data_IF_907665708829
#
_entry.id   IF_907665708829
#
_cell.length_a   1.000
_cell.length_b   1.000
_cell.length_c   1.000
_cell.angle_alpha   90.00
_cell.angle_beta   90.00
_cell.angle_gamma   90.00
#
_symmetry.space_group_name_H-M   'P 1'
#
loop_
_entity.id
_entity.type
_entity.pdbx_description
1 polymer ?
#
# COMPACT_ATOMS: atom_id res chain seq x y z
N UNK A 1 4.45 4.94 19.62
CA UNK A 1 3.00 4.05 18.47
C UNK A 1 3.78 3.79 16.93
N UNK A 2 3.17 2.47 16.79
CA UNK A 2 3.52 2.28 15.22
C UNK A 2 3.05 3.38 14.37
N UNK A 3 3.56 3.39 13.16
CA UNK A 3 2.63 4.43 12.25
C UNK A 3 2.23 3.06 11.22
N UNK A 4 0.73 3.62 11.28
CA UNK A 4 -0.17 2.71 10.94
C UNK A 4 -0.13 2.54 8.91
N UNK A 5 -0.72 1.21 8.40
CA UNK A 5 -0.79 1.50 6.83
C UNK A 5 -2.29 0.97 7.29
N UNK A 6 -2.94 1.01 5.65
CA UNK A 6 -4.17 1.21 5.53
C UNK A 6 -4.72 -0.29 5.86
N UNK A 7 -4.25 -1.40 5.60
CA UNK A 7 -4.90 -2.81 6.46
C UNK A 7 -4.65 -2.65 7.80
N UNK A 8 -3.73 -2.19 8.90
CA UNK A 8 -4.25 -2.14 10.34
C UNK A 8 -5.27 -0.89 10.72
N UNK A 9 -5.21 0.11 9.83
CA UNK A 9 -7.00 0.77 10.07
C UNK A 9 -7.85 0.29 9.90
N UNK A 10 -8.11 -0.71 9.05
CA UNK A 10 -9.69 -0.95 8.42
C UNK A 10 -9.94 -2.04 9.51
N UNK A 11 -10.94 -1.76 10.24
CA UNK A 11 -11.68 -2.49 11.27
C UNK A 11 -12.21 -3.80 11.40
N UNK A 12 -12.71 -4.10 9.73
CA UNK A 12 -13.22 -5.53 9.88
C UNK A 12 -11.71 -6.58 9.73
N UNK A 13 -10.26 -5.88 10.08
CA UNK A 13 -9.10 -6.94 10.40
C UNK A 13 -9.92 -6.99 11.91
N UNK A 14 -10.39 -6.91 12.75
CA UNK A 14 -10.78 -6.63 14.54
C UNK A 14 -9.69 -5.50 14.73
N UNK A 15 -8.86 -6.04 15.75
CA UNK A 15 -8.06 -5.30 16.71
C UNK A 15 -6.73 -5.20 16.48
N UNK A 16 -5.87 -3.86 17.05
CA UNK A 16 -4.79 -3.97 16.95
C UNK A 16 -3.69 -5.46 17.61
N UNK A 17 -4.44 -6.34 18.28
CA UNK A 17 -3.89 -7.57 18.74
C UNK A 17 -4.38 -8.75 17.88
N UNK A 18 -4.75 -8.93 16.54
CA UNK A 18 -4.92 -9.54 15.68
C UNK A 18 -3.68 -9.49 14.96
N UNK A 19 -2.79 -8.55 15.09
CA UNK A 19 -1.85 -7.92 13.94
C UNK A 19 -0.71 -8.44 14.98
N UNK A 20 0.85 -9.31 14.65
CA UNK A 20 2.06 -9.48 15.13
C UNK A 20 3.20 -8.99 13.53
N UNK A 21 3.82 -8.10 14.22
CA UNK A 21 5.02 -7.78 13.33
C UNK A 21 6.10 -8.49 13.83
N UNK A 22 6.71 -9.25 12.93
CA UNK A 22 7.51 -10.67 13.40
C UNK A 22 8.87 -9.81 12.47
N UNK A 23 10.11 -10.01 13.26
CA UNK A 23 11.49 -9.57 12.78
C UNK A 23 12.27 -10.45 13.07
N UNK A 24 12.95 -11.12 11.64
CA UNK A 24 14.33 -12.46 12.19
C UNK A 24 15.34 -11.91 11.68
N UNK A 25 16.05 -11.81 13.79
CA UNK A 25 17.41 -10.78 13.41
C UNK A 25 18.30 -12.32 14.27
N UNK A 26 19.67 -12.13 14.34
CA UNK A 26 20.34 -13.13 15.45
C UNK A 26 20.32 -12.14 16.43
N UNK A 27 21.32 -13.02 17.73
CA UNK A 27 20.89 -12.15 19.30
C UNK A 27 21.39 -10.93 19.29
N UNK A 28 22.34 -10.44 18.45
CA UNK A 28 23.03 -9.16 18.11
C UNK A 28 21.94 -8.03 17.56
N UNK A 29 20.85 -8.35 17.11
CA UNK A 29 19.36 -7.55 16.56
C UNK A 29 20.54 -7.38 14.94
N UNK A 30 21.37 -8.23 14.32
CA UNK A 30 21.62 -8.21 13.16
C UNK A 30 21.15 -8.57 11.95
N UNK A 31 20.84 -8.16 10.83
CA UNK A 31 20.25 -8.74 9.83
C UNK A 31 20.57 -10.45 9.43
N UNK A 32 19.69 -11.07 9.16
CA UNK A 32 20.33 -12.49 8.99
C UNK A 32 20.51 -12.47 7.42
N UNK A 33 21.48 -12.76 6.96
CA UNK A 33 21.81 -12.76 5.04
C UNK A 33 21.74 -14.33 4.59
N UNK A 34 21.16 -14.24 3.30
CA UNK A 34 20.89 -15.65 3.23
C UNK A 34 21.73 -16.49 2.56
N UNK A 35 23.21 -15.80 2.18
CA UNK A 35 24.29 -16.22 1.90
C UNK A 35 24.92 -17.25 3.46
N UNK A 36 24.85 -16.81 4.50
CA UNK A 36 25.25 -17.20 5.80
C UNK A 36 24.14 -17.87 6.25
N UNK A 37 23.00 -17.86 6.60
CA UNK A 37 21.82 -18.78 6.87
C UNK A 37 20.86 -19.63 6.43
N UNK A 38 21.79 -19.96 5.36
CA UNK A 38 21.12 -21.20 4.28
C UNK A 38 20.08 -22.12 5.25
N UNK A 39 20.79 -22.69 5.69
CA UNK A 39 19.90 -24.10 6.72
C UNK A 39 18.70 -23.58 7.32
N UNK A 40 18.89 -21.96 7.96
CA UNK A 40 17.25 -21.73 8.57
C UNK A 40 16.20 -21.36 7.30
N UNK A 41 16.39 -21.83 6.22
CA UNK A 41 15.51 -21.68 4.72
C UNK A 41 13.81 -22.47 5.66
N UNK A 42 14.68 -23.92 5.72
CA UNK A 42 12.80 -24.77 6.52
C UNK A 42 12.16 -23.90 7.28
N UNK A 43 13.01 -23.65 8.53
CA UNK A 43 12.26 -22.98 9.12
C UNK A 43 11.40 -21.58 8.83
N UNK A 44 12.63 -20.84 8.56
CA UNK A 44 11.85 -19.75 8.07
C UNK A 44 10.63 -20.30 7.01
N UNK A 45 10.20 -21.59 5.68
CA UNK A 45 9.42 -21.73 5.23
C UNK A 45 8.48 -22.23 6.01
N UNK A 46 8.68 -23.14 7.12
CA UNK A 46 7.65 -23.77 8.16
C UNK A 46 7.10 -22.52 8.45
N UNK A 47 7.34 -21.68 8.97
CA UNK A 47 6.96 -20.44 9.62
C UNK A 47 5.75 -19.49 9.00
N UNK A 48 6.29 -19.29 7.90
CA UNK A 48 5.51 -18.33 6.81
C UNK A 48 4.95 -19.25 6.26
N UNK A 49 4.38 -20.36 6.19
CA UNK A 49 3.50 -21.71 5.85
C UNK A 49 2.37 -21.69 6.82
N UNK A 50 3.10 -22.17 7.84
CA UNK A 50 1.91 -22.42 9.05
C UNK A 50 1.39 -21.87 9.85
N UNK A 51 2.37 -20.43 10.11
CA UNK A 51 2.19 -18.91 11.58
C UNK A 51 3.01 -19.68 12.96
N UNK A 52 2.52 -19.39 13.85
CA UNK A 52 3.36 -19.16 15.11
C UNK A 52 2.10 -19.14 16.19
N UNK A 53 1.78 -19.42 17.10
CA UNK A 53 1.21 -19.20 18.42
C UNK A 53 1.97 -18.16 19.63
N UNK A 54 1.28 -17.21 19.83
CA UNK A 54 2.30 -16.48 20.77
C UNK A 54 1.17 -16.44 22.04
N UNK A 55 -0.31 -16.87 21.87
CA UNK A 55 -0.91 -16.79 23.40
C UNK A 55 -1.94 -17.81 22.99
N UNK A 56 -1.55 -18.88 23.43
CA UNK A 56 -2.55 -19.98 24.15
C UNK A 56 -3.56 -19.98 22.97
N UNK A 57 -3.30 -21.12 21.79
CA UNK A 57 -4.65 -20.84 20.85
C UNK A 57 -5.06 -19.53 19.83
N UNK A 58 -3.96 -18.80 19.78
CA UNK A 58 -3.93 -18.19 18.86
C UNK A 58 -2.47 -18.11 17.88
N UNK A 59 -2.96 -18.99 16.45
CA UNK A 59 -2.24 -18.77 15.40
C UNK A 59 -2.34 -17.42 14.52
N UNK A 60 -0.91 -16.86 14.25
CA UNK A 60 -0.84 -15.82 13.65
C UNK A 60 -0.18 -16.22 12.56
N UNK A 61 -0.69 -16.17 11.32
CA UNK A 61 -0.59 -16.32 9.96
C UNK A 61 -0.07 -15.48 8.74
N UNK A 62 0.96 -15.85 8.34
CA UNK A 62 1.47 -14.53 7.16
C UNK A 62 0.72 -14.13 6.45
N UNK A 63 0.58 -12.35 6.57
CA UNK A 63 -0.31 -11.78 5.71
C UNK A 63 0.51 -10.82 4.88
N UNK A 64 1.84 -10.36 4.97
CA UNK A 64 2.20 -9.34 4.35
C UNK A 64 3.43 -8.94 4.48
N UNK A 65 4.16 -8.23 3.83
CA UNK A 65 5.42 -7.02 4.32
C UNK A 65 5.19 -5.56 2.83
N UNK A 66 5.52 -4.82 4.03
CA UNK A 66 6.07 -3.78 2.71
C UNK A 66 7.09 -4.09 2.21
N UNK A 67 7.84 -3.10 0.85
CA UNK A 67 9.53 -3.49 0.66
C UNK A 67 9.65 -2.99 0.94
N UNK A 68 10.05 -1.78 2.51
CA UNK A 68 11.01 -1.27 3.53
C UNK A 68 11.41 -2.74 4.35
N UNK A 69 9.97 -3.19 4.70
CA UNK A 69 10.32 -4.38 5.95
C UNK A 69 10.69 -5.66 5.01
N UNK A 70 10.55 -5.96 3.90
CA UNK A 70 11.15 -7.22 3.28
C UNK A 70 12.47 -6.78 3.24
N UNK A 71 13.32 -5.78 3.00
CA UNK A 71 14.46 -5.41 3.74
C UNK A 71 14.78 -5.52 4.70
N UNK A 72 14.13 -5.12 5.56
CA UNK A 72 14.72 -5.36 6.84
C UNK A 72 13.95 -6.84 7.65
N UNK A 73 14.18 -7.98 6.82
CA UNK A 73 13.53 -8.83 7.45
C UNK A 73 12.00 -8.89 8.18
N UNK A 74 11.31 -7.94 8.30
CA UNK A 74 9.77 -7.65 9.16
C UNK A 74 8.92 -8.04 8.26
N UNK A 75 7.53 -9.26 9.36
CA UNK A 75 6.70 -9.58 8.24
C UNK A 75 5.76 -9.28 9.07
N UNK A 76 4.51 -9.11 8.52
CA UNK A 76 3.17 -9.11 9.54
C UNK A 76 2.20 -10.77 9.03
N UNK A 77 2.18 -10.80 10.33
CA UNK A 77 1.17 -11.89 10.40
C UNK A 77 -0.08 -11.38 11.00
N UNK A 78 -1.20 -12.70 11.11
CA UNK A 78 -2.22 -11.62 11.04
C UNK A 78 -3.14 -13.29 11.59
N UNK A 79 -4.01 -13.31 12.80
CA UNK A 79 -4.64 -13.96 13.53
C UNK A 79 -6.13 -13.46 13.07
N UNK A 80 -7.16 -14.13 12.64
CA UNK A 80 -8.64 -14.02 12.80
C UNK A 80 -9.45 -14.89 13.30
N UNK A 81 -10.15 -14.25 14.25
CA UNK A 81 -11.49 -15.03 14.43
C UNK A 81 -12.78 -15.02 13.70
N UNK A 82 -14.50 -15.16 13.67
CA UNK A 82 -15.06 -15.16 13.01
C UNK A 82 -15.71 -14.01 13.11
N UNK A 83 -15.34 -12.68 13.37
CA UNK A 83 -15.72 -11.76 13.42
C UNK A 83 -14.93 -10.86 12.55
N UNK A 84 -13.94 -11.41 12.15
CA UNK A 84 -12.57 -10.62 11.14
C UNK A 84 -12.73 -11.16 9.73
N UNK A 85 -12.02 -10.54 8.74
CA UNK A 85 -12.12 -11.19 7.74
C UNK A 85 -10.73 -12.40 7.77
N UNK A 86 -11.01 -13.32 7.02
CA UNK A 86 -10.56 -14.52 6.71
C UNK A 86 -9.44 -13.88 6.11
N UNK A 87 -7.93 -14.72 6.20
CA UNK A 87 -6.62 -14.29 5.13
C UNK A 87 -7.15 -14.37 3.44
N UNK A 88 -8.30 -15.30 3.06
CA UNK A 88 -8.26 -14.93 1.95
C UNK A 88 -9.04 -14.02 1.28
N UNK A 89 -10.18 -13.39 2.72
CA UNK A 89 -11.01 -12.43 2.12
C UNK A 89 -10.09 -11.03 2.35
N UNK A 90 -9.03 -11.54 3.50
CA UNK A 90 -8.34 -10.21 4.05
C UNK A 90 -6.92 -9.89 2.30
N UNK A 91 -7.12 -10.67 1.46
CA UNK A 91 -6.40 -10.62 0.32
C UNK A 91 -7.37 -9.91 -0.77
N UNK A 92 -8.72 -10.13 -0.72
CA UNK A 92 -10.04 -10.14 -1.41
C UNK A 92 -10.25 -8.41 -1.05
N UNK A 93 -10.18 -8.27 -0.20
CA UNK A 93 -10.28 -6.69 0.48
C UNK A 93 -9.08 -5.91 -0.01
N UNK A 94 -8.17 -5.96 -0.04
CA UNK A 94 -6.67 -5.69 -0.41
C UNK A 94 -6.91 -4.97 -1.92
N UNK A 95 -7.60 -6.01 -2.81
CA UNK A 95 -7.85 -5.73 -3.93
C UNK A 95 -7.43 -6.96 -4.86
N UNK A 96 -7.59 -6.87 -6.54
CA UNK A 96 -7.95 -7.85 -7.69
C UNK A 96 -6.31 -7.62 -8.17
N UNK A 97 -5.39 -8.58 -8.03
CA UNK A 97 -4.20 -8.68 -8.23
C UNK A 97 -3.77 -9.18 -9.71
N UNK A 98 -5.03 -10.04 -10.08
CA UNK A 98 -5.24 -10.86 -11.52
C UNK A 98 -4.65 -10.44 -12.19
N UNK A 99 -4.24 -9.66 -12.70
CA UNK A 99 -3.56 -8.87 -13.75
C UNK A 99 -2.46 -8.90 -14.03
N UNK A 100 -1.34 -9.23 -12.66
CA UNK A 100 -0.46 -9.67 -12.68
C UNK A 100 0.10 -11.08 -12.40
N UNK A 101 1.19 -11.62 -13.34
CA UNK A 101 1.46 -12.40 -13.31
C UNK A 101 2.63 -12.97 -12.92
N UNK A 102 3.89 -11.75 -12.52
CA UNK A 102 5.01 -12.13 -12.61
C UNK A 102 4.89 -12.07 -10.64
N UNK A 103 5.30 -13.32 -9.98
CA UNK A 103 5.31 -13.47 -8.58
C UNK A 103 5.62 -12.04 -7.94
N UNK A 104 6.99 -11.58 -8.07
CA UNK A 104 8.04 -10.44 -7.59
C UNK A 104 7.00 -8.84 -7.57
N UNK A 105 6.34 -9.07 -8.69
CA UNK A 105 5.64 -7.41 -9.08
C UNK A 105 3.99 -7.98 -8.05
N UNK A 106 3.34 -9.02 -8.32
CA UNK A 106 2.09 -9.45 -7.68
C UNK A 106 1.95 -9.07 -6.01
N UNK A 107 3.41 -9.60 -5.33
CA UNK A 107 3.94 -9.46 -3.83
C UNK A 107 4.28 -7.80 -4.02
N UNK A 108 4.92 -7.44 -4.72
CA UNK A 108 5.23 -6.10 -4.61
C UNK A 108 3.60 -4.86 -4.89
N UNK A 109 2.64 -5.25 -5.55
CA UNK A 109 1.46 -4.64 -5.88
C UNK A 109 0.51 -4.62 -4.19
N UNK A 110 0.72 -6.01 -3.48
CA UNK A 110 -0.02 -6.50 -2.23
C UNK A 110 0.86 -5.57 -1.46
N UNK A 111 2.37 -5.35 -1.00
CA UNK A 111 3.09 -4.46 -0.22
C UNK A 111 2.83 -3.29 -0.24
N UNK A 112 2.10 -2.51 -1.14
CA UNK A 112 1.46 -1.12 -1.73
C UNK A 112 0.36 -0.95 -0.11
N UNK A 113 0.04 -1.78 0.19
CA UNK A 113 -0.99 -1.94 1.07
C UNK A 113 -0.46 -1.56 2.50
N UNK A 114 0.38 -2.31 2.48
CA UNK A 114 1.59 -2.13 3.84
C UNK A 114 2.16 -0.90 4.22
N UNK A 115 2.40 -0.58 3.24
CA UNK A 115 3.24 0.86 3.06
C UNK A 115 2.95 1.84 4.15
N UNK A 116 3.78 2.17 5.25
CA UNK A 116 3.21 3.53 6.56
C UNK A 116 2.82 4.79 6.12
N UNK A 117 1.37 4.91 5.82
CA UNK A 117 1.43 6.04 5.25
C UNK A 117 0.14 6.88 6.37
N UNK A 118 -0.31 8.01 5.96
CA UNK A 118 -1.52 8.75 6.87
C UNK A 118 -2.63 9.41 6.00
N UNK A 119 -3.52 8.18 6.50
CA UNK A 119 -4.94 8.57 6.00
C UNK A 119 -5.18 10.10 6.05
N UNK A 120 -5.87 10.42 4.39
CA UNK A 120 -6.93 11.59 4.54
C UNK A 120 -7.88 11.81 4.56
N UNK A 121 -8.07 12.39 3.21
CA UNK A 121 -10.00 12.51 2.58
C UNK A 121 -10.08 11.26 2.57
N UNK A 122 -11.41 11.13 1.88
CA UNK A 122 -12.03 10.54 0.96
C UNK A 122 -12.54 11.14 -0.27
N UNK A 123 -11.88 10.76 -0.98
CA UNK A 123 -12.46 11.04 -2.67
C UNK A 123 -12.92 9.96 -3.26
N UNK A 124 -14.30 10.09 -3.69
CA UNK A 124 -15.51 9.34 -4.25
C UNK A 124 -14.99 9.28 -5.57
N UNK A 125 -15.09 7.88 -6.77
CA UNK A 125 -14.59 7.64 -7.94
C UNK A 125 -15.34 8.91 -8.59
N UNK A 126 -16.23 9.83 -7.96
CA UNK A 126 -17.16 10.40 -9.08
C UNK A 126 -15.99 11.74 -9.54
N UNK A 127 -15.29 11.74 -8.43
CA UNK A 127 -14.30 13.35 -8.82
C UNK A 127 -12.80 12.96 -9.07
N UNK A 128 -12.79 11.87 -9.51
CA UNK A 128 -11.46 10.56 -10.26
C UNK A 128 -12.08 10.51 -11.63
N UNK A 129 -10.60 11.19 -12.39
CA UNK A 129 -10.62 10.52 -13.74
C UNK A 129 -9.43 9.89 -14.35
N UNK A 130 -9.28 8.67 -14.66
CA UNK A 130 -8.35 8.07 -14.78
C UNK A 130 -7.63 8.56 -16.74
N UNK A 131 -6.32 8.75 -17.35
CA UNK A 131 -6.36 9.41 -18.23
C UNK A 131 -4.87 8.60 -18.84
N UNK A 132 -4.42 8.74 -19.53
CA UNK A 132 -3.58 8.22 -20.14
C UNK A 132 -2.06 8.95 -19.98
N UNK A 133 -1.17 8.24 -19.48
CA UNK A 133 0.31 9.14 -19.50
C UNK A 133 0.37 9.86 -21.19
N UNK A 134 0.89 11.32 -20.91
CA UNK A 134 1.76 12.39 -21.91
C UNK A 134 2.88 11.53 -22.57
N UNK A 135 2.50 10.64 -23.59
CA UNK A 135 3.63 9.89 -23.88
C UNK A 135 4.17 10.76 -25.48
N UNK A 136 5.66 11.28 -25.87
CA UNK A 136 5.88 11.57 -27.50
C UNK A 136 6.56 10.59 -27.93
N UNK A 137 6.35 10.07 -29.25
CA UNK A 137 7.69 9.18 -30.14
C UNK A 137 8.41 10.41 -30.70
N UNK A 138 9.72 9.86 -30.27
CA UNK A 138 11.11 10.45 -30.90
C UNK A 138 11.90 9.19 -31.23
N UNK A 139 12.69 9.36 -32.64
CA UNK A 139 13.34 8.26 -33.33
C UNK A 139 13.07 6.65 -32.92
N UNK A 140 11.67 6.49 -32.96
CA UNK A 140 10.96 5.12 -32.50
C UNK A 140 10.70 4.64 -31.19
N UNK A 141 11.13 5.55 -30.34
CA UNK A 141 11.10 5.48 -28.93
C UNK A 141 9.88 6.49 -28.58
N UNK A 142 9.63 5.63 -27.22
CA UNK A 142 8.09 5.94 -26.77
C UNK A 142 8.70 6.67 -25.33
N UNK A 143 8.17 7.51 -25.25
CA UNK A 143 9.02 8.89 -24.07
C UNK A 143 7.51 9.00 -22.99
N UNK A 144 8.09 8.51 -21.73
CA UNK A 144 6.69 8.77 -20.99
C UNK A 144 6.98 9.99 -19.97
N UNK A 145 6.27 11.05 -19.84
CA UNK A 145 6.46 12.77 -19.52
C UNK A 145 5.75 12.93 -18.13
N UNK A 146 4.93 11.68 -17.65
CA UNK A 146 3.76 11.95 -17.08
C UNK A 146 3.88 10.44 -15.82
N UNK A 147 5.03 9.65 -16.05
CA UNK A 147 5.32 8.09 -15.24
C UNK A 147 4.96 8.82 -13.98
N UNK A 148 3.52 8.09 -13.41
CA UNK A 148 3.26 8.30 -11.70
C UNK A 148 3.11 9.91 -11.41
N UNK A 149 3.03 11.01 -12.34
CA UNK A 149 2.90 11.85 -11.72
C UNK A 149 1.15 12.79 -11.95
N UNK A 150 -0.12 12.52 -11.32
CA UNK A 150 -1.14 12.81 -11.44
C UNK A 150 -1.57 14.24 -11.38
N UNK A 151 -2.62 14.95 -11.17
CA UNK A 151 -3.04 16.09 -10.92
C UNK A 151 -4.33 16.21 -9.94
N UNK A 152 -4.18 17.44 -9.24
CA UNK A 152 -5.12 17.26 -8.04
C UNK A 152 -5.80 18.61 -8.31
N UNK A 153 -7.23 19.50 -7.64
CA UNK A 153 -7.88 20.52 -7.48
C UNK A 153 -7.27 21.06 -6.70
N UNK A 154 -7.24 22.25 -6.38
CA UNK A 154 -6.79 23.68 -5.46
C UNK A 154 -7.77 23.18 -4.04
N UNK A 155 -8.95 23.09 -4.62
CA UNK A 155 -10.10 22.33 -3.16
C UNK A 155 -9.62 21.19 -2.46
N UNK A 156 -9.45 20.26 -3.50
CA UNK A 156 -9.09 18.92 -2.55
C UNK A 156 -8.07 18.95 -1.85
N UNK A 157 -7.56 19.91 -2.25
CA UNK A 157 -5.54 20.41 -2.07
C UNK A 157 -5.77 21.15 -0.33
N UNK A 158 -6.75 21.79 -0.68
CA UNK A 158 -7.10 22.53 0.50
C UNK A 158 -7.95 22.07 1.85
N UNK A 159 -8.31 20.88 1.06
CA UNK A 159 -9.25 20.07 2.39
C UNK A 159 -8.26 18.97 2.75
N UNK A 160 -7.26 18.44 2.11
CA UNK A 160 -6.68 17.61 2.71
C UNK A 160 -5.55 18.56 3.73
N UNK A 161 -5.60 19.67 3.30
CA UNK A 161 -4.76 20.55 4.47
C UNK A 161 -4.81 20.70 5.28
N UNK A 162 -6.55 20.90 5.45
CA UNK A 162 -7.42 20.85 6.90
C UNK A 162 -7.67 19.79 7.44
N UNK A 163 -7.74 18.62 7.25
CA UNK A 163 -7.57 17.36 7.82
C UNK A 163 -6.28 16.91 8.45
N UNK A 164 -5.22 17.32 7.82
CA UNK A 164 -3.65 16.96 7.80
C UNK A 164 -3.62 18.30 9.17
N UNK A 165 -3.84 19.08 9.16
CA UNK A 165 -3.76 20.18 10.11
C UNK A 165 -2.43 20.80 9.76
N UNK A 166 -1.87 20.88 8.41
CA UNK A 166 -0.45 21.03 7.82
C UNK A 166 -0.90 23.15 8.11
N UNK A 167 0.25 23.28 8.47
CA UNK A 167 0.47 25.16 8.23
C UNK A 167 0.21 25.33 6.73
N UNK A 168 1.13 25.15 6.24
CA UNK A 168 1.58 25.51 4.81
C UNK A 168 0.96 24.67 3.44
N UNK A 169 0.21 25.47 2.39
CA UNK A 169 -0.10 25.18 1.05
C UNK A 169 1.03 23.95 0.55
N UNK A 170 0.60 23.10 0.04
CA UNK A 170 1.92 21.85 -1.10
C UNK A 170 1.09 22.19 -2.53
N UNK A 171 2.32 22.25 -3.00
CA UNK A 171 2.14 22.18 -4.50
C UNK A 171 1.78 20.70 -5.09
N UNK A 172 2.76 19.94 -4.44
CA UNK A 172 3.25 18.57 -4.75
C UNK A 172 2.79 17.44 -3.59
N UNK A 173 2.28 16.51 -3.61
CA UNK A 173 1.90 15.39 -2.41
C UNK A 173 2.76 13.90 -3.58
N UNK A 174 2.66 13.42 -2.67
CA UNK A 174 3.06 11.64 -3.03
C UNK A 174 1.76 10.62 -2.27
N UNK A 175 1.34 10.19 -2.91
CA UNK A 175 -0.21 9.79 -2.69
C UNK A 175 0.34 7.95 -2.85
N UNK A 176 -0.73 7.55 -2.36
CA UNK A 176 -1.59 5.89 -2.74
C UNK A 176 -2.72 6.55 -2.42
N UNK A 177 -3.49 6.07 -3.60
CA UNK A 177 -4.91 5.68 -3.79
C UNK A 177 -5.73 4.97 -4.51
N UNK A 178 -6.23 4.08 -3.68
CA UNK A 178 -6.96 2.82 -3.92
C UNK A 178 -5.57 2.01 -4.77
N UNK A 179 -5.39 1.58 -5.93
CA UNK A 179 -4.03 0.50 -6.03
C UNK A 179 -3.59 1.59 -6.46
N UNK A 180 -3.64 2.89 -6.36
CA UNK A 180 -2.27 3.79 -7.53
C UNK A 180 -1.51 4.32 -6.33
N UNK A 181 -0.46 4.52 -7.10
CA UNK A 181 1.00 4.81 -6.20
C UNK A 181 1.59 6.00 -7.29
N UNK A 182 2.03 7.36 -6.85
CA UNK A 182 3.07 8.20 -7.16
C UNK A 182 2.73 9.80 -6.75
N UNK A 183 2.77 10.96 -7.75
CA UNK A 183 2.46 12.39 -6.90
C UNK A 183 1.50 12.68 -7.55
N UNK A 184 1.14 13.78 -6.47
CA UNK A 184 -0.32 14.66 -7.09
C UNK A 184 0.23 16.49 -7.42
N UNK A 185 0.81 17.15 -8.80
CA UNK A 185 0.74 18.46 -8.67
C UNK A 185 -0.60 19.32 -8.62
N UNK A 186 -0.86 19.98 -7.72
CA UNK A 186 -1.96 21.04 -8.00
C UNK A 186 -2.10 21.45 -8.99
N UNK A 187 -3.09 21.70 -9.82
CA UNK A 187 -3.69 22.23 -10.87
C UNK A 187 -5.15 22.47 -11.08
N UNK A 188 -4.94 24.64 -10.73
CA UNK A 188 -5.90 24.97 -10.27
C UNK A 188 -7.24 25.28 -11.83
N UNK A 189 -6.89 24.64 -12.42
CA UNK A 189 -7.86 24.19 -13.70
C UNK A 189 -9.00 23.55 -13.25
N UNK A 190 -8.80 22.99 -12.43
CA UNK A 190 -10.01 21.71 -12.08
C UNK A 190 -10.30 22.32 -10.73
N UNK A 191 -10.36 22.78 -10.46
CA UNK A 191 -11.73 23.78 -9.53
C UNK A 191 -13.05 24.17 -10.35
N UNK A 192 -13.42 23.94 -9.63
CA UNK A 192 -14.69 24.00 -10.51
C UNK A 192 -15.50 22.86 -11.27
N UNK A 193 -14.53 21.48 -11.42
CA UNK A 193 -15.05 20.76 -12.48
C UNK A 193 -15.27 19.30 -12.14
N UNK A 194 -16.19 18.30 -12.54
CA UNK A 194 -16.68 17.68 -11.99
C UNK A 194 -15.55 16.39 -11.87
N UNK A 195 -14.72 16.43 -12.14
CA UNK A 195 -13.10 15.61 -11.76
C UNK A 195 -11.91 16.26 -11.54
N UNK A 196 -11.98 16.25 -10.08
CA UNK A 196 -11.29 17.06 -9.17
C UNK A 196 -9.56 16.49 -9.28
N UNK A 197 -9.33 14.96 -9.88
CA UNK A 197 -8.28 14.17 -9.25
C UNK A 197 -8.06 13.61 -10.57
N UNK A 198 -7.19 13.74 -11.06
CA UNK A 198 -6.71 13.07 -12.34
C UNK A 198 -5.59 12.25 -12.12
N UNK A 199 -5.47 10.64 -12.57
CA UNK A 199 -4.75 9.63 -12.22
C UNK A 199 -4.32 9.38 -13.65
N UNK A 200 -2.92 9.23 -13.38
CA UNK A 200 -2.80 8.36 -14.77
C UNK A 200 -2.53 6.94 -15.06
N UNK A 201 -2.45 6.47 -16.26
CA UNK A 201 -2.73 5.07 -16.49
C UNK A 201 -1.32 4.62 -15.67
N UNK A 202 -0.05 5.27 -15.56
CA UNK A 202 0.75 4.28 -15.15
C UNK A 202 0.87 4.19 -13.59
N UNK A 203 0.34 5.03 -13.02
CA UNK A 203 0.02 5.00 -11.54
C UNK A 203 -0.80 4.21 -11.13
N UNK A 204 -1.47 3.48 -11.67
CA UNK A 204 -2.86 2.33 -11.44
C UNK A 204 -1.91 1.00 -11.74
N UNK A 205 -1.75 0.38 -10.07
CA UNK A 205 -0.93 -0.90 -9.91
C UNK A 205 -1.81 -2.10 -9.60
N UNK A 206 -2.69 -2.20 -8.98
CA UNK A 206 -4.31 -3.06 -8.96
C UNK A 206 -5.22 -2.36 -9.07
N UNK A 207 -6.43 -2.85 -9.24
CA UNK A 207 -8.21 -2.78 -9.00
C UNK A 207 -8.15 -3.04 -7.78
N UNK A 208 -9.09 -1.73 -7.18
CA UNK A 208 -9.55 -1.86 -5.71
C UNK A 208 -10.50 -0.85 -5.73
N UNK A 209 -11.61 -1.00 -4.35
CA UNK A 209 -11.88 0.02 -4.36
C UNK A 209 -12.00 0.69 -3.31
N UNK A 210 -11.45 1.04 -2.55
CA UNK A 210 -10.52 2.06 -1.68
C UNK A 210 -10.70 3.20 -1.84
N UNK A 211 -11.32 4.28 -1.17
CA UNK A 211 -11.38 5.52 -1.48
C UNK A 211 -10.34 6.44 -0.78
N UNK A 212 -9.85 6.12 0.29
CA UNK A 212 -9.03 7.35 0.94
C UNK A 212 -7.66 7.42 0.82
N UNK A 213 -7.60 8.74 -0.16
CA UNK A 213 -6.41 9.12 -0.04
C UNK A 213 -5.23 9.01 1.00
N UNK A 214 -3.84 8.78 0.96
CA UNK A 214 -3.08 8.67 1.91
C UNK A 214 -1.30 8.42 1.51
#
# INVERSE_FOLDING_TARGET
LCKLNRVLREPKFGSRMNFALVEIRDEASKMLHSFEYRDLRNVLENYLANGFDITDNRIYKYLHHSQSQLKEKQFWFYYHDENCLSLEDAYVWMGSFSKERVVAKHAARIALCFTSTEATISIPAELVTYVRDIEVEKNGKIFTFTDGVGTISTTLRDEIQEFMQEKHAFSVIQIRYGGCKGTLSVDPRLDNKKHQLIIRDSMNKFITDHDILE
#
